data_IF_761150766438
#
_entry.id   IF_761150766438
#
_cell.length_a   1.000
_cell.length_b   1.000
_cell.length_c   1.000
_cell.angle_alpha   90.00
_cell.angle_beta   90.00
_cell.angle_gamma   90.00
#
_symmetry.space_group_name_H-M   'P 1'
#
loop_
_entity.id
_entity.type
_entity.pdbx_description
1 polymer ?
#
# COMPACT_ATOMS: atom_id res chain seq x y z
N UNK A 1 -13.38 -1.64 13.40
CA UNK A 1 -12.98 -2.93 13.08
C UNK A 1 -11.51 -3.08 13.70
N UNK A 2 -11.54 -4.37 14.45
CA UNK A 2 -9.79 -4.71 14.97
C UNK A 2 -9.32 -5.99 14.36
N UNK A 3 -8.13 -5.68 13.89
CA UNK A 3 -8.06 -7.05 13.20
C UNK A 3 -6.09 -6.82 14.13
N UNK A 4 -5.74 -8.34 14.85
CA UNK A 4 -4.77 -8.56 15.26
C UNK A 4 -4.26 -9.65 13.96
N UNK A 5 -2.49 -9.32 13.64
CA UNK A 5 -1.97 -10.28 12.90
C UNK A 5 -0.55 -10.83 13.31
N UNK A 6 0.20 -11.89 13.01
CA UNK A 6 1.53 -12.10 14.05
C UNK A 6 2.46 -11.75 12.67
N UNK A 7 3.53 -11.11 13.40
CA UNK A 7 4.93 -10.35 13.03
C UNK A 7 4.76 -10.93 11.58
N UNK A 8 4.55 -11.87 11.37
CA UNK A 8 4.34 -12.86 9.73
C UNK A 8 3.53 -12.35 9.04
N UNK A 9 2.33 -12.29 9.26
CA UNK A 9 1.43 -11.91 8.59
C UNK A 9 1.28 -10.36 8.09
N UNK A 10 2.15 -9.90 9.27
CA UNK A 10 1.83 -8.58 9.03
C UNK A 10 3.30 -8.00 7.89
N UNK A 11 4.17 -9.08 8.11
CA UNK A 11 5.31 -8.57 6.87
C UNK A 11 5.13 -8.70 5.61
N UNK A 12 4.04 -10.32 5.27
CA UNK A 12 3.62 -10.64 4.04
C UNK A 12 2.85 -9.29 3.84
N UNK A 13 1.85 -8.77 4.38
CA UNK A 13 1.11 -8.13 4.15
C UNK A 13 1.57 -6.91 3.79
N UNK A 14 2.77 -6.08 4.36
CA UNK A 14 3.65 -4.95 3.91
C UNK A 14 4.16 -5.14 2.90
N UNK A 15 4.79 -6.33 1.85
CA UNK A 15 5.35 -6.61 1.00
C UNK A 15 4.43 -6.66 0.02
N UNK A 16 3.20 -7.50 0.36
CA UNK A 16 2.33 -7.07 -1.19
C UNK A 16 1.89 -5.89 -1.22
N UNK A 17 1.30 -4.70 -0.18
CA UNK A 17 1.25 -3.63 -0.20
C UNK A 17 1.94 -2.99 -1.09
N UNK A 18 3.74 -2.81 -0.23
CA UNK A 18 4.33 -2.55 -1.37
C UNK A 18 4.29 -2.54 -2.74
N UNK A 19 4.76 -4.18 -3.09
CA UNK A 19 4.67 -4.04 -4.45
C UNK A 19 3.52 -3.68 -5.43
N UNK A 20 1.84 -3.59 -4.74
CA UNK A 20 1.20 -3.03 -5.29
C UNK A 20 1.21 -1.51 -5.70
N UNK A 21 1.50 -0.93 -4.63
CA UNK A 21 1.94 0.43 -4.91
C UNK A 21 3.31 0.65 -5.65
N UNK A 22 4.39 0.13 -6.17
CA UNK A 22 4.98 0.12 -6.99
C UNK A 22 4.21 -0.07 -8.60
N UNK A 23 3.58 -1.25 -8.21
CA UNK A 23 2.66 -1.31 -9.97
C UNK A 23 1.83 0.13 -9.38
N UNK A 24 1.30 0.63 -8.95
CA UNK A 24 0.32 1.78 -8.93
C UNK A 24 0.80 3.03 -9.73
N UNK A 25 2.18 3.34 -9.15
CA UNK A 25 3.10 4.18 -9.50
C UNK A 25 3.55 3.84 -10.74
N UNK A 26 3.76 2.73 -11.41
CA UNK A 26 3.95 2.62 -12.52
C UNK A 26 3.20 2.87 -13.88
N UNK A 27 2.10 2.46 -13.39
CA UNK A 27 0.85 2.70 -13.88
C UNK A 27 0.50 4.29 -14.04
N UNK A 28 0.45 5.13 -13.15
CA UNK A 28 0.46 6.50 -12.83
C UNK A 28 1.59 7.24 -14.49
N UNK A 29 2.60 6.65 -13.87
CA UNK A 29 3.31 7.40 -14.49
C UNK A 29 3.33 7.50 -16.46
N UNK A 30 2.86 5.86 -16.41
CA UNK A 30 2.24 5.20 -18.00
C UNK A 30 0.98 5.70 -18.80
N UNK A 31 -0.21 6.40 -17.55
CA UNK A 31 -1.08 6.82 -18.45
C UNK A 31 -1.56 7.80 -19.18
N UNK A 32 -1.57 8.01 -20.27
CA UNK A 32 -2.23 9.41 -20.66
C UNK A 32 -3.46 10.20 -20.21
N UNK A 33 -4.71 9.67 -19.46
CA UNK A 33 -5.98 9.59 -19.77
C UNK A 33 -5.62 10.03 -17.60
N UNK A 34 -5.97 11.50 -18.03
CA UNK A 34 -5.98 12.00 -16.59
C UNK A 34 -6.89 11.75 -15.36
N UNK A 35 -8.24 11.35 -16.11
CA UNK A 35 -9.26 10.63 -15.42
C UNK A 35 -8.64 9.78 -14.44
N UNK A 36 -8.92 8.51 -15.51
CA UNK A 36 -7.95 7.09 -14.96
C UNK A 36 -6.67 7.60 -13.95
N UNK A 37 -5.82 8.26 -14.24
CA UNK A 37 -4.32 8.55 -13.58
C UNK A 37 -4.79 8.96 -12.39
N UNK A 38 -5.58 9.98 -12.07
CA UNK A 38 -6.46 10.40 -10.72
C UNK A 38 -6.89 9.32 -9.98
N UNK A 39 -7.88 8.71 -10.55
CA UNK A 39 -8.15 7.02 -9.60
C UNK A 39 -7.17 6.42 -8.89
N UNK A 40 -6.25 6.18 -10.35
CA UNK A 40 -5.13 5.15 -9.66
C UNK A 40 -4.33 6.03 -8.19
N UNK A 41 -4.27 7.33 -8.24
CA UNK A 41 -3.51 8.33 -7.22
C UNK A 41 -4.23 8.24 -5.94
N UNK A 42 -5.86 8.54 -5.74
CA UNK A 42 -6.59 7.95 -4.97
C UNK A 42 -6.09 6.73 -4.35
N UNK A 43 -6.24 5.58 -5.37
CA UNK A 43 -6.13 4.09 -4.87
C UNK A 43 -4.65 4.33 -4.05
N UNK A 44 -4.07 4.99 -4.66
CA UNK A 44 -2.02 4.20 -3.74
C UNK A 44 -2.07 5.53 -2.62
N UNK A 45 -2.91 6.77 -2.19
CA UNK A 45 -2.81 7.20 -1.18
C UNK A 45 -3.66 6.05 -0.34
N UNK A 46 -4.72 5.52 -0.40
CA UNK A 46 -5.16 5.01 0.27
C UNK A 46 -5.00 3.75 1.03
N UNK A 47 -4.00 2.73 -0.22
CA UNK A 47 -2.57 1.84 0.33
C UNK A 47 -1.87 2.23 0.89
N UNK A 48 -1.38 3.71 0.53
CA UNK A 48 -0.35 4.21 1.97
C UNK A 48 -0.50 4.47 3.18
N UNK A 49 -1.61 4.40 3.07
CA UNK A 49 -2.25 5.24 4.72
C UNK A 49 -2.58 3.67 5.29
N UNK A 50 -3.22 2.38 4.04
CA UNK A 50 -2.90 0.84 5.04
C UNK A 50 -1.99 0.71 5.31
N UNK A 51 -0.56 0.75 4.74
CA UNK A 51 0.87 0.18 5.36
C UNK A 51 1.42 0.87 6.23
N UNK A 52 1.25 2.41 6.34
CA UNK A 52 1.23 2.92 7.74
C UNK A 52 0.86 2.36 8.79
N UNK A 53 -0.77 2.03 8.84
CA UNK A 53 -1.25 1.42 10.17
C UNK A 53 -0.72 -0.10 9.91
N UNK A 54 -0.01 -0.63 9.17
CA UNK A 54 0.48 -1.87 9.59
C UNK A 54 1.59 -2.09 10.16
N UNK A 55 2.51 -0.79 9.57
CA UNK A 55 3.89 -0.98 9.97
C UNK A 55 3.78 0.09 11.46
N UNK A 56 3.01 0.65 12.15
CA UNK A 56 2.96 1.21 13.29
C UNK A 56 1.98 0.37 14.27
N UNK A 57 1.33 -0.80 13.94
CA UNK A 57 0.54 -1.62 14.81
C UNK A 57 1.58 -2.85 15.03
N UNK A 58 2.63 -3.05 13.74
CA UNK A 58 3.11 -4.00 13.52
C UNK A 58 5.26 -3.60 13.60
N UNK A 59 5.43 -2.61 14.53
CA UNK A 59 6.94 -1.72 14.13
C UNK A 59 7.93 -2.73 13.54
N UNK A 60 8.07 -4.01 13.92
CA UNK A 60 9.09 -4.74 13.39
C UNK A 60 9.07 -4.88 11.64
N UNK A 61 8.27 -4.68 11.20
CA UNK A 61 7.75 -4.59 9.92
C UNK A 61 8.48 -3.40 9.16
N UNK A 62 8.52 -2.19 9.72
CA UNK A 62 8.85 -1.17 9.18
C UNK A 62 10.10 -0.48 9.33
N UNK A 63 11.31 -2.00 9.73
CA UNK A 63 12.26 -1.35 9.38
C UNK A 63 13.50 -2.13 8.60
#
# INVERSE_FOLDING_TARGET
MRMELTDEEAADLATTLRGTLGDLSSEIAATDNAAYRDGLRARRASLERVLAKVEVSNPAVGT
#
